data_IF_850567795711
#
_entry.id   IF_850567795711
#
_cell.length_a   1.000
_cell.length_b   1.000
_cell.length_c   1.000
_cell.angle_alpha   90.00
_cell.angle_beta   90.00
_cell.angle_gamma   90.00
#
_symmetry.space_group_name_H-M   'P 1'
#
loop_
_entity.id
_entity.type
_entity.pdbx_description
1 polymer ?
#
# COMPACT_ATOMS: atom_id res chain seq x y z
N UNK A 1 -24.80 -32.54 8.20
CA UNK A 1 -24.88 -31.81 7.44
C UNK A 1 -25.29 -30.45 7.13
N UNK A 2 -25.64 -30.28 8.23
CA UNK A 2 -25.78 -28.39 8.81
C UNK A 2 -24.62 -27.84 9.22
N UNK A 3 -23.80 -28.51 10.08
CA UNK A 3 -22.36 -27.81 10.74
C UNK A 3 -21.18 -28.46 9.32
N UNK A 4 -21.03 -29.04 8.64
CA UNK A 4 -20.19 -29.43 7.89
C UNK A 4 -20.48 -28.30 6.15
N UNK A 5 -21.56 -27.70 6.07
CA UNK A 5 -22.32 -26.78 5.66
C UNK A 5 -21.67 -25.49 5.72
N UNK A 6 -21.96 -25.45 7.23
CA UNK A 6 -21.37 -23.83 7.85
C UNK A 6 -19.95 -24.25 7.90
N UNK A 7 -19.33 -24.65 8.17
CA UNK A 7 -17.89 -24.93 7.79
C UNK A 7 -17.04 -24.53 6.35
N UNK A 8 -17.80 -25.12 5.70
CA UNK A 8 -17.78 -24.54 4.10
C UNK A 8 -18.05 -23.17 3.46
N UNK A 9 -19.07 -22.87 4.35
CA UNK A 9 -19.36 -21.43 3.64
C UNK A 9 -18.66 -20.18 4.49
N UNK A 10 -17.82 -20.98 5.47
CA UNK A 10 -17.16 -19.67 6.41
C UNK A 10 -15.50 -19.98 5.98
N UNK A 11 -14.90 -21.15 5.10
CA UNK A 11 -13.83 -21.77 4.68
C UNK A 11 -14.08 -20.10 3.31
N UNK A 12 -14.63 -20.90 2.79
CA UNK A 12 -15.49 -19.56 1.60
C UNK A 12 -15.37 -18.62 1.69
N UNK A 13 -15.88 -17.79 2.53
CA UNK A 13 -16.04 -16.24 3.41
C UNK A 13 -14.34 -15.83 3.14
N UNK A 14 -13.84 -16.83 4.08
CA UNK A 14 -12.52 -16.43 4.13
C UNK A 14 -11.31 -16.12 3.21
N UNK A 15 -11.29 -17.07 2.25
CA UNK A 15 -10.90 -16.92 1.23
C UNK A 15 -11.18 -16.18 -0.09
N UNK A 16 -12.54 -15.75 0.28
CA UNK A 16 -13.12 -14.58 -0.63
C UNK A 16 -12.50 -13.18 0.10
N UNK A 17 -12.57 -13.11 1.20
CA UNK A 17 -12.01 -11.70 1.90
C UNK A 17 -10.81 -11.95 1.69
N UNK A 18 -9.81 -13.06 1.95
CA UNK A 18 -8.01 -12.65 1.41
C UNK A 18 -7.72 -12.12 -0.05
N UNK A 19 -8.67 -12.86 -1.11
CA UNK A 19 -8.59 -12.87 -2.83
C UNK A 19 -9.46 -11.17 -2.80
N UNK A 20 -10.16 -10.81 -1.84
CA UNK A 20 -10.99 -9.23 -2.10
C UNK A 20 -9.80 -8.06 -2.85
N UNK A 21 -9.81 -7.31 -3.36
CA UNK A 21 -9.49 -6.09 -3.95
C UNK A 21 -9.21 -4.98 -2.90
N UNK A 22 -9.98 -5.10 -1.90
CA UNK A 22 -10.24 -4.00 -1.30
C UNK A 22 -9.38 -4.36 -0.20
N UNK A 23 -8.99 -6.03 0.71
CA UNK A 23 -7.97 -5.97 1.64
C UNK A 23 -6.32 -5.75 1.11
N UNK A 24 -6.45 -6.28 -0.39
CA UNK A 24 -5.38 -6.12 -1.30
C UNK A 24 -4.75 -4.88 -1.11
N UNK A 25 -5.74 -3.98 -2.09
CA UNK A 25 -5.58 -2.35 -2.05
C UNK A 25 -5.07 -1.77 -0.69
N UNK A 26 -5.50 -2.02 0.22
CA UNK A 26 -5.22 -1.41 1.67
C UNK A 26 -3.91 -1.84 2.47
N UNK A 27 -3.32 -2.99 2.15
CA UNK A 27 -2.15 -3.48 2.36
C UNK A 27 -1.32 -2.63 1.49
N UNK A 28 -1.39 -2.71 0.34
CA UNK A 28 -0.51 -2.08 -0.95
C UNK A 28 -0.64 -0.56 -0.21
N UNK A 29 -1.74 0.35 -0.27
CA UNK A 29 -1.52 1.44 0.10
C UNK A 29 -0.57 1.44 1.73
N UNK A 30 -0.80 0.28 2.66
CA UNK A 30 0.35 0.67 3.90
C UNK A 30 1.86 0.28 3.57
N UNK A 31 1.60 -0.85 2.76
CA UNK A 31 3.30 -1.02 2.38
C UNK A 31 3.54 0.49 2.16
N UNK A 32 3.57 0.68 0.69
CA UNK A 32 3.78 2.19 0.05
C UNK A 32 4.20 3.01 1.14
N UNK A 33 3.23 3.58 1.70
CA UNK A 33 3.82 3.95 3.30
C UNK A 33 4.88 3.80 4.20
N UNK A 34 5.13 2.97 4.48
CA UNK A 34 6.06 1.86 4.92
C UNK A 34 7.66 2.24 4.35
N UNK A 35 7.25 1.88 3.25
CA UNK A 35 8.60 2.70 2.16
C UNK A 35 8.67 3.70 2.00
N UNK A 36 7.95 5.05 1.91
CA UNK A 36 7.93 5.94 2.10
C UNK A 36 8.68 6.42 3.79
N UNK A 37 8.32 6.34 4.49
CA UNK A 37 8.82 6.56 5.89
C UNK A 37 10.23 5.43 5.89
N UNK A 38 10.63 4.53 5.39
CA UNK A 38 11.71 4.01 5.75
C UNK A 38 12.87 4.57 4.51
N UNK A 39 12.20 5.69 3.51
CA UNK A 39 12.85 5.97 2.85
C UNK A 39 13.50 7.25 3.57
N UNK A 40 12.49 7.54 4.66
CA UNK A 40 12.93 8.80 5.50
C UNK A 40 11.75 10.24 5.17
N UNK A 41 10.75 9.62 4.73
CA UNK A 41 9.80 10.76 4.28
C UNK A 41 9.33 11.03 5.59
N UNK A 42 8.83 12.53 5.87
CA UNK A 42 8.46 12.98 7.03
C UNK A 42 6.94 13.71 6.88
N UNK A 43 6.39 14.26 7.55
CA UNK A 43 4.75 14.77 8.00
C UNK A 43 3.82 14.44 6.34
N UNK A 44 3.92 15.88 5.88
CA UNK A 44 3.07 15.86 4.84
C UNK A 44 3.93 15.42 3.03
N UNK A 45 5.30 15.03 3.15
CA UNK A 45 5.87 14.30 2.37
C UNK A 45 5.34 13.09 2.39
N UNK A 46 5.04 11.80 3.51
CA UNK A 46 4.91 10.91 3.40
C UNK A 46 3.62 10.70 2.06
N UNK A 47 2.65 11.41 2.42
CA UNK A 47 1.53 11.26 1.36
C UNK A 47 1.51 11.29 -0.09
N UNK A 48 2.21 12.66 -0.37
CA UNK A 48 2.76 12.40 -1.52
C UNK A 48 3.49 11.73 -2.12
N UNK A 49 4.74 10.98 -1.63
CA UNK A 49 5.76 9.77 -1.63
C UNK A 49 4.63 8.83 -2.44
N UNK A 50 3.62 8.46 -1.01
CA UNK A 50 2.55 7.41 -0.99
C UNK A 50 2.17 7.17 -2.58
N UNK A 51 1.56 8.35 -2.89
CA UNK A 51 0.73 8.75 -4.12
C UNK A 51 0.84 8.50 -5.53
N UNK A 52 2.60 9.09 -5.50
CA UNK A 52 3.67 9.04 -6.77
C UNK A 52 3.48 7.51 -6.72
N UNK A 53 4.77 6.29 -5.74
CA UNK A 53 4.75 4.82 -5.58
C UNK A 53 3.46 4.18 -5.93
N UNK A 54 2.26 4.31 -5.64
CA UNK A 54 1.17 3.91 -5.94
C UNK A 54 0.36 4.28 -7.22
N UNK A 55 0.92 5.15 -7.86
CA UNK A 55 0.66 5.31 -9.13
C UNK A 55 1.65 4.77 -10.29
N UNK A 56 2.63 4.92 -9.72
CA UNK A 56 3.40 4.36 -10.81
C UNK A 56 3.70 2.91 -10.47
N UNK A 57 2.89 2.06 -9.48
CA UNK A 57 3.26 0.62 -9.06
C UNK A 57 4.49 0.00 -8.63
N UNK A 58 5.33 1.44 -8.24
CA UNK A 58 6.95 0.84 -7.88
C UNK A 58 7.18 1.30 -6.44
N UNK A 59 6.69 0.31 -5.40
CA UNK A 59 6.68 0.39 -4.20
C UNK A 59 8.01 -0.11 -3.93
N UNK A 60 9.18 0.55 -3.93
CA UNK A 60 10.48 0.23 -3.57
C UNK A 60 11.37 1.63 -2.94
N UNK A 61 12.34 1.22 -2.05
CA UNK A 61 12.99 2.25 -1.48
C UNK A 61 13.90 3.29 -2.57
N UNK A 62 14.12 2.71 -3.22
CA UNK A 62 14.94 3.79 -4.13
C UNK A 62 14.50 4.24 -5.07
N UNK A 63 12.86 3.89 -5.35
CA UNK A 63 11.69 4.81 -6.28
C UNK A 63 11.99 5.73 -5.28
N UNK A 64 11.23 5.30 -3.95
CA UNK A 64 10.97 6.88 -2.81
C UNK A 64 11.77 7.50 -2.61
N UNK A 65 12.96 7.56 -2.12
CA UNK A 65 14.31 8.04 -2.50
C UNK A 65 14.34 9.49 -3.39
N UNK A 66 14.52 9.02 -5.10
CA UNK A 66 13.97 9.95 -5.68
C UNK A 66 12.95 10.70 -5.85
N UNK A 67 11.72 9.98 -5.61
CA UNK A 67 10.70 10.88 -5.58
C UNK A 67 11.04 11.90 -4.54
N UNK A 68 11.11 11.71 -3.55
CA UNK A 68 11.61 12.56 -2.56
C UNK A 68 12.46 13.91 -2.62
N UNK A 69 13.47 13.92 -3.65
CA UNK A 69 14.62 14.59 -4.11
C UNK A 69 13.66 15.10 -4.75
N UNK A 70 12.82 14.54 -6.31
CA UNK A 70 12.22 15.33 -7.24
C UNK A 70 11.42 16.08 -6.76
N UNK A 71 10.44 15.90 -5.27
CA UNK A 71 9.64 16.68 -4.42
C UNK A 71 10.34 17.68 -4.17
N UNK A 72 11.44 17.68 -3.15
CA UNK A 72 12.60 18.68 -2.86
C UNK A 72 13.26 19.98 -3.49
N UNK A 73 12.77 19.52 -4.93
CA UNK A 73 13.21 20.32 -5.75
C UNK A 73 12.41 21.30 -6.58
N UNK A 74 11.25 20.76 -6.64
CA UNK A 74 9.78 21.23 -6.92
C UNK A 74 9.98 22.70 -5.92
N UNK A 75 9.82 22.30 -5.09
CA UNK A 75 9.47 23.46 -3.81
C UNK A 75 10.43 24.59 -3.82
N UNK A 76 12.08 24.71 -4.27
CA UNK A 76 12.87 25.11 -4.64
C UNK A 76 12.89 26.04 -5.54
N UNK A 77 12.10 25.84 -6.76
CA UNK A 77 11.98 26.38 -8.00
C UNK A 77 10.39 27.33 -7.81
#
# INVERSE_FOLDING_TARGET
EIIAAVGLAQNFAALRALATEGIQRGHMSLHARNVAIAAGAKGEQIDRVVEILVREKEVRIDRAKEVMEEISLEKKA
#
